data_IF_616963316737
#
_entry.id   IF_616963316737
#
_cell.length_a   1.000
_cell.length_b   1.000
_cell.length_c   1.000
_cell.angle_alpha   90.00
_cell.angle_beta   90.00
_cell.angle_gamma   90.00
#
_symmetry.space_group_name_H-M   'P 1'
#
loop_
_entity.id
_entity.type
_entity.pdbx_description
1 polymer ?
#
# COMPACT_ATOMS: atom_id res chain seq x y z
N UNK A 1 64.67 4.24 -19.90
CA UNK A 1 63.74 5.24 -20.22
C UNK A 1 62.82 4.39 -20.60
N UNK A 2 61.90 4.69 -20.11
CA UNK A 2 60.18 4.08 -20.19
C UNK A 2 59.28 5.32 -20.21
N UNK A 3 58.98 5.95 -21.51
CA UNK A 3 57.79 7.16 -21.73
C UNK A 3 56.36 6.56 -21.27
N UNK A 4 56.43 7.05 -19.92
CA UNK A 4 54.76 6.97 -19.75
C UNK A 4 53.90 7.83 -21.11
N UNK A 5 52.92 7.18 -21.82
CA UNK A 5 52.06 8.03 -22.65
C UNK A 5 51.06 8.03 -22.20
N UNK A 6 50.47 9.02 -21.45
CA UNK A 6 49.25 9.47 -20.76
C UNK A 6 47.92 9.52 -22.23
N UNK A 7 47.39 8.43 -21.98
CA UNK A 7 46.21 8.63 -22.46
C UNK A 7 45.31 9.76 -21.80
N UNK A 8 45.08 10.73 -21.96
CA UNK A 8 43.72 11.31 -21.98
C UNK A 8 42.68 11.18 -22.45
N UNK A 9 41.58 10.79 -21.36
CA UNK A 9 40.26 10.86 -22.03
C UNK A 9 39.78 11.62 -22.63
N UNK A 10 39.04 11.79 -23.29
CA UNK A 10 38.49 13.20 -23.50
C UNK A 10 37.13 13.76 -22.61
N UNK A 11 37.15 14.49 -21.58
CA UNK A 11 36.27 15.31 -21.29
C UNK A 11 35.05 15.71 -22.68
N UNK A 12 34.35 15.12 -22.24
CA UNK A 12 32.80 15.27 -23.15
C UNK A 12 32.51 16.68 -22.38
N UNK A 13 32.64 17.54 -23.07
CA UNK A 13 32.26 18.92 -23.09
C UNK A 13 30.56 19.38 -22.67
N UNK A 14 29.94 19.43 -22.03
CA UNK A 14 28.78 19.63 -22.08
C UNK A 14 28.69 20.84 -22.02
N UNK A 15 28.50 21.73 -22.28
CA UNK A 15 28.52 22.90 -22.84
C UNK A 15 27.85 23.38 -23.98
N UNK A 16 27.35 22.35 -24.39
CA UNK A 16 26.20 22.97 -25.61
C UNK A 16 24.90 23.15 -24.52
N UNK A 17 25.19 24.32 -25.11
CA UNK A 17 23.82 25.15 -24.78
C UNK A 17 22.47 24.55 -25.77
N UNK A 18 21.64 23.94 -24.89
CA UNK A 18 20.43 23.68 -25.52
C UNK A 18 19.90 24.82 -25.20
N UNK A 19 20.12 25.45 -26.35
CA UNK A 19 18.89 26.86 -27.07
C UNK A 19 17.64 26.08 -27.16
N UNK A 20 16.71 25.64 -26.02
CA UNK A 20 15.05 25.07 -26.20
C UNK A 20 14.88 26.12 -27.46
N UNK A 21 13.97 25.61 -28.50
CA UNK A 21 13.52 26.35 -29.15
C UNK A 21 12.49 26.75 -28.83
N UNK A 22 12.31 28.43 -28.58
CA UNK A 22 11.24 29.22 -28.40
C UNK A 22 10.22 29.02 -28.70
N UNK A 23 9.09 28.23 -28.66
CA UNK A 23 7.93 28.11 -29.29
C UNK A 23 7.31 28.92 -28.54
N UNK A 24 7.17 30.47 -28.65
CA UNK A 24 6.19 31.25 -28.37
C UNK A 24 4.75 30.69 -29.41
N UNK A 25 4.05 30.05 -28.13
CA UNK A 25 2.90 29.99 -28.25
C UNK A 25 1.82 31.20 -28.11
N UNK A 26 1.53 31.37 -29.83
CA UNK A 26 0.95 32.68 -29.89
C UNK A 26 -0.69 32.57 -28.69
N UNK A 27 -1.10 33.51 -28.60
CA UNK A 27 -2.02 33.14 -27.77
C UNK A 27 -3.76 32.93 -28.58
N UNK A 28 -3.01 33.58 -29.50
CA UNK A 28 -4.39 33.51 -30.17
C UNK A 28 -4.55 31.92 -31.19
N UNK A 29 -3.56 30.62 -30.25
CA UNK A 29 -4.07 29.71 -30.84
C UNK A 29 -4.38 28.78 -29.55
N UNK A 30 -4.71 29.59 -28.52
CA UNK A 30 -5.14 28.45 -27.61
C UNK A 30 -6.88 28.38 -27.36
N UNK A 31 -7.25 27.43 -27.56
CA UNK A 31 -8.96 27.32 -28.08
C UNK A 31 -9.51 26.96 -26.18
N UNK A 32 -10.17 27.54 -26.42
CA UNK A 32 -11.32 27.37 -24.72
C UNK A 32 -11.97 26.26 -25.21
N UNK A 33 -11.66 24.99 -24.61
CA UNK A 33 -12.70 23.82 -24.34
C UNK A 33 -13.40 23.63 -23.40
N UNK A 34 -14.70 24.01 -23.68
CA UNK A 34 -15.54 23.94 -22.57
C UNK A 34 -15.99 22.49 -21.82
N UNK A 35 -14.73 21.47 -21.11
CA UNK A 35 -14.80 20.30 -20.59
C UNK A 35 -16.04 20.48 -19.34
N UNK A 36 -17.22 20.78 -19.84
CA UNK A 36 -18.15 20.85 -18.49
C UNK A 36 -18.72 19.18 -19.06
N UNK A 37 -18.94 18.77 -19.91
CA UNK A 37 -19.41 17.19 -20.66
C UNK A 37 -19.16 16.04 -19.91
N UNK A 38 -19.40 15.89 -19.07
CA UNK A 38 -18.12 14.34 -18.31
C UNK A 38 -19.17 13.11 -19.58
N UNK A 39 -18.52 12.10 -19.98
CA UNK A 39 -19.49 10.56 -20.35
C UNK A 39 -20.22 9.60 -19.27
N UNK A 40 -21.33 9.93 -19.28
CA UNK A 40 -22.35 8.99 -18.06
C UNK A 40 -21.36 7.86 -17.93
N UNK A 41 -21.57 7.24 -16.77
CA UNK A 41 -20.93 6.11 -16.43
C UNK A 41 -22.45 5.11 -17.27
N UNK A 42 -21.58 4.24 -17.84
CA UNK A 42 -22.18 3.28 -18.41
C UNK A 42 -22.85 2.20 -17.60
N UNK A 43 -22.18 1.91 -16.32
CA UNK A 43 -22.37 1.36 -15.35
C UNK A 43 -22.29 1.75 -13.73
N UNK A 44 -23.25 1.34 -13.15
CA UNK A 44 -23.08 1.84 -11.69
C UNK A 44 -22.28 0.65 -10.35
N UNK A 45 -21.54 0.51 -11.25
CA UNK A 45 -20.21 -0.21 -10.31
C UNK A 45 -19.13 0.67 -10.75
N UNK A 46 -18.11 1.38 -10.05
CA UNK A 46 -17.35 2.13 -10.07
C UNK A 46 -16.12 1.23 -9.81
N UNK A 47 -14.93 1.42 -10.72
CA UNK A 47 -13.82 0.00 -10.40
C UNK A 47 -12.46 1.15 -10.18
N UNK A 48 -11.87 0.39 -8.76
CA UNK A 48 -11.03 1.09 -8.14
C UNK A 48 -10.71 1.43 -6.61
N UNK A 49 -12.12 0.63 -6.18
CA UNK A 49 -13.05 0.82 -4.73
C UNK A 49 -12.73 2.22 -4.14
N UNK A 50 -12.82 2.30 -2.76
CA UNK A 50 -13.12 3.23 -2.08
C UNK A 50 -11.69 4.53 -2.51
N UNK A 51 -10.85 3.94 -3.02
CA UNK A 51 -9.33 4.80 -3.07
C UNK A 51 -9.84 6.18 -4.11
N UNK A 52 -10.76 5.52 -5.15
CA UNK A 52 -11.21 6.67 -6.30
C UNK A 52 -12.07 7.93 -5.57
N UNK A 53 -13.00 7.65 -4.77
CA UNK A 53 -13.72 8.91 -3.94
C UNK A 53 -12.39 9.49 -3.20
N UNK A 54 -11.74 8.91 -2.30
CA UNK A 54 -10.94 9.76 -1.35
C UNK A 54 -9.71 10.56 -2.69
N UNK A 55 -9.54 10.10 -3.96
CA UNK A 55 -8.79 11.21 -5.10
C UNK A 55 -9.80 11.74 -5.99
N UNK A 56 -10.88 11.57 -6.03
CA UNK A 56 -12.18 12.81 -6.46
C UNK A 56 -12.34 13.46 -5.46
N UNK A 57 -12.24 13.36 -4.13
CA UNK A 57 -12.54 14.68 -3.34
C UNK A 57 -11.42 15.36 -2.96
N UNK A 58 -10.02 14.83 -3.36
CA UNK A 58 -9.14 15.55 -3.32
C UNK A 58 -8.39 16.31 -4.35
N UNK A 59 -8.64 15.91 -5.92
CA UNK A 59 -8.79 15.90 -6.74
C UNK A 59 -9.49 15.73 -8.14
N UNK A 60 -10.26 16.06 -8.83
CA UNK A 60 -11.29 16.02 -10.00
C UNK A 60 -10.31 14.99 -11.11
N UNK A 61 -9.28 15.84 -11.29
CA UNK A 61 -8.13 15.17 -12.06
C UNK A 61 -7.12 14.06 -11.55
N UNK A 62 -7.20 14.04 -10.42
CA UNK A 62 -6.62 12.76 -9.65
C UNK A 62 -7.19 12.11 -9.96
N UNK A 63 -8.61 12.04 -9.43
CA UNK A 63 -9.93 10.37 -9.70
C UNK A 63 -9.78 9.90 -10.87
N UNK A 64 -9.47 11.23 -12.25
CA UNK A 64 -9.68 10.70 -13.75
C UNK A 64 -8.42 9.73 -13.70
N UNK A 65 -7.25 9.96 -13.66
CA UNK A 65 -5.80 9.44 -13.82
C UNK A 65 -6.12 8.21 -13.17
N UNK A 66 -6.17 7.93 -11.70
CA UNK A 66 -6.65 6.85 -11.21
C UNK A 66 -7.56 5.93 -12.14
N UNK A 67 -8.52 5.95 -12.33
CA UNK A 67 -9.76 6.19 -13.72
C UNK A 67 -8.71 5.28 -14.91
N UNK A 68 -7.90 5.92 -15.57
CA UNK A 68 -7.09 5.44 -16.37
C UNK A 68 -6.14 4.31 -16.14
N UNK A 69 -5.68 4.37 -14.63
CA UNK A 69 -4.76 3.12 -13.71
C UNK A 69 -3.56 3.73 -14.17
N UNK A 70 -3.30 5.72 -14.61
CA UNK A 70 -2.15 5.88 -14.17
C UNK A 70 -1.55 5.96 -12.83
N UNK A 71 -0.59 5.11 -12.76
CA UNK A 71 0.25 5.28 -11.48
C UNK A 71 1.72 6.45 -11.83
N UNK A 72 1.93 6.70 -10.23
CA UNK A 72 3.06 7.62 -10.28
C UNK A 72 3.85 6.75 -10.40
N UNK A 73 4.97 7.32 -10.50
CA UNK A 73 6.19 5.96 -10.96
C UNK A 73 6.83 6.49 -9.39
N UNK A 74 7.09 5.12 -9.42
CA UNK A 74 7.88 5.16 -7.90
C UNK A 74 9.30 4.68 -8.25
N UNK A 75 10.42 5.46 -7.94
CA UNK A 75 11.74 5.63 -7.78
C UNK A 75 12.15 4.33 -7.29
N UNK A 76 13.43 3.32 -7.79
CA UNK A 76 13.74 2.45 -7.14
C UNK A 76 14.26 3.04 -5.38
N UNK A 77 14.04 2.05 -5.01
CA UNK A 77 14.74 2.42 -3.50
C UNK A 77 14.56 0.30 -3.04
N UNK A 78 15.72 0.62 -2.47
CA UNK A 78 15.89 -0.73 -1.45
C UNK A 78 15.30 -0.99 -0.45
N UNK A 79 15.11 -2.66 -0.28
CA UNK A 79 14.39 -3.34 0.40
C UNK A 79 12.55 -3.44 0.09
N UNK A 80 12.16 -3.46 0.99
CA UNK A 80 10.40 -3.04 0.26
C UNK A 80 10.13 -1.90 0.94
N UNK A 81 9.22 -1.73 -0.30
CA UNK A 81 8.65 -0.65 -0.54
C UNK A 81 7.90 -0.16 1.09
N UNK A 82 6.92 0.88 1.41
CA UNK A 82 5.83 1.10 2.31
C UNK A 82 4.75 0.89 1.78
N UNK A 83 4.41 0.41 0.78
CA UNK A 83 3.17 -0.26 0.58
C UNK A 83 3.07 -1.86 0.93
N UNK A 84 4.10 -2.36 -0.09
CA UNK A 84 4.77 -3.66 0.52
C UNK A 84 4.80 -3.99 2.02
N UNK A 85 5.64 -3.26 2.64
CA UNK A 85 5.53 -3.47 4.28
C UNK A 85 4.54 -3.51 4.98
N UNK A 86 3.48 -2.72 4.34
CA UNK A 86 1.86 -2.52 4.96
C UNK A 86 1.46 -4.18 4.67
N UNK A 87 1.65 -4.13 3.14
CA UNK A 87 0.86 -6.07 2.73
C UNK A 87 1.12 -6.83 3.16
N UNK A 88 2.35 -7.14 3.71
CA UNK A 88 3.16 -8.16 4.49
C UNK A 88 2.48 -7.97 5.91
N UNK A 89 2.59 -6.91 6.44
CA UNK A 89 1.87 -7.10 8.14
C UNK A 89 0.85 -7.19 8.32
N UNK A 90 -0.31 -6.95 7.35
CA UNK A 90 -1.52 -7.46 7.50
C UNK A 90 -1.75 -8.66 6.77
N UNK A 91 -0.92 -9.07 5.95
CA UNK A 91 -0.73 -11.00 5.87
C UNK A 91 -0.80 -11.95 7.20
N UNK A 92 0.58 -11.30 7.45
CA UNK A 92 0.95 -12.15 9.01
C UNK A 92 0.24 -11.64 10.34
N UNK A 93 -0.64 -10.67 10.52
CA UNK A 93 -1.87 -10.72 11.34
C UNK A 93 -2.71 -11.09 11.09
N UNK A 94 -3.24 -11.76 9.69
CA UNK A 94 -3.91 -12.08 9.39
C UNK A 94 -3.73 -13.49 9.38
N UNK A 95 -2.68 -14.40 9.00
CA UNK A 95 -2.02 -15.54 9.34
C UNK A 95 -2.16 -15.85 10.88
N UNK A 96 -2.40 -14.97 11.95
CA UNK A 96 -1.89 -15.20 13.12
C UNK A 96 -3.57 -15.07 13.81
N UNK A 97 -4.35 -14.16 13.26
CA UNK A 97 -6.01 -14.49 13.45
C UNK A 97 -6.42 -15.45 12.97
N UNK A 98 -5.88 -16.13 12.08
CA UNK A 98 -6.65 -17.30 11.74
C UNK A 98 -6.56 -18.41 12.59
N UNK A 99 -5.16 -18.43 13.41
CA UNK A 99 -5.09 -19.49 14.67
C UNK A 99 -5.34 -18.86 16.28
N UNK A 100 -5.83 -17.64 16.17
CA UNK A 100 -6.13 -17.20 17.46
C UNK A 100 -7.41 -16.36 17.16
N UNK A 101 -8.70 -16.51 16.84
CA UNK A 101 -9.43 -15.70 15.97
C UNK A 101 -10.20 -15.29 17.59
N UNK A 102 -9.74 -15.44 18.91
CA UNK A 102 -10.52 -14.70 19.99
C UNK A 102 -9.60 -13.93 20.70
N UNK A 103 -9.82 -12.99 21.81
CA UNK A 103 -8.75 -12.68 22.84
C UNK A 103 -8.49 -13.76 23.77
N UNK A 104 -9.75 -15.13 23.96
CA UNK A 104 -9.23 -15.98 24.87
C UNK A 104 -8.16 -16.89 24.26
N UNK A 105 -8.26 -17.31 22.76
CA UNK A 105 -7.21 -17.87 22.16
C UNK A 105 -5.36 -17.47 21.80
N UNK A 106 -6.14 -16.00 21.98
CA UNK A 106 -4.59 -15.55 22.03
C UNK A 106 -3.94 -15.35 23.78
N UNK A 107 -5.01 -15.19 24.58
CA UNK A 107 -4.22 -15.51 25.78
C UNK A 107 -4.10 -16.53 26.33
N UNK A 108 -4.48 -17.70 25.29
CA UNK A 108 -3.63 -19.00 26.02
C UNK A 108 -2.99 -19.35 25.57
N UNK A 109 -2.32 -18.72 24.41
CA UNK A 109 -0.71 -18.89 23.48
C UNK A 109 0.61 -18.31 25.05
N UNK A 110 1.15 -19.50 25.54
CA UNK A 110 2.34 -19.27 25.96
C UNK A 110 3.19 -18.15 25.25
N UNK A 111 4.18 -17.50 25.61
CA UNK A 111 5.02 -16.66 25.47
C UNK A 111 6.23 -17.13 24.00
N UNK A 112 6.61 -18.55 24.69
CA UNK A 112 6.93 -19.41 23.70
C UNK A 112 6.41 -19.44 22.45
N UNK A 113 5.42 -19.68 22.33
CA UNK A 113 4.69 -20.76 21.39
C UNK A 113 3.92 -19.24 20.52
N UNK A 114 3.54 -18.26 21.24
CA UNK A 114 3.24 -16.78 20.33
C UNK A 114 4.05 -16.71 19.23
N UNK A 115 5.54 -16.21 20.13
CA UNK A 115 7.02 -16.14 19.18
C UNK A 115 6.76 -16.99 18.11
N UNK A 116 7.02 -18.43 18.38
CA UNK A 116 6.91 -19.73 17.29
C UNK A 116 6.31 -19.01 15.50
N UNK A 117 5.09 -18.89 16.88
CA UNK A 117 3.66 -18.29 15.51
C UNK A 117 3.99 -16.96 14.79
N UNK A 118 4.55 -16.21 15.58
CA UNK A 118 4.72 -14.74 15.08
C UNK A 118 5.72 -14.89 14.06
N UNK A 119 7.07 -15.81 14.66
CA UNK A 119 8.02 -15.96 13.31
C UNK A 119 7.77 -16.93 12.37
N UNK A 120 7.23 -17.79 12.53
CA UNK A 120 6.26 -18.68 11.66
C UNK A 120 5.75 -17.49 10.66
N UNK A 121 5.21 -16.75 10.61
CA UNK A 121 3.93 -15.72 9.82
C UNK A 121 4.82 -15.27 9.01
N UNK A 122 5.54 -14.44 9.63
CA UNK A 122 6.52 -13.94 9.46
C UNK A 122 7.24 -13.95 7.95
N UNK A 123 8.29 -15.28 8.26
CA UNK A 123 9.14 -16.24 7.56
C UNK A 123 8.50 -16.80 6.50
N UNK A 124 7.16 -17.14 6.49
CA UNK A 124 6.03 -17.78 5.47
C UNK A 124 5.48 -16.14 4.18
N UNK A 125 5.59 -15.32 5.17
CA UNK A 125 5.11 -13.64 3.97
C UNK A 125 6.20 -13.38 3.24
N UNK A 126 7.57 -13.05 4.24
CA UNK A 126 8.49 -12.70 3.21
C UNK A 126 9.72 -13.33 2.30
N UNK A 127 8.83 -15.17 2.12
CA UNK A 127 9.37 -16.26 1.20
C UNK A 127 9.52 -15.31 0.12
N UNK A 128 8.47 -14.59 -0.55
CA UNK A 128 8.36 -13.98 -1.68
C UNK A 128 9.68 -13.02 -2.21
N UNK A 129 10.16 -12.54 -0.94
CA UNK A 129 11.27 -11.15 -0.88
C UNK A 129 12.81 -12.05 -0.86
N UNK A 130 13.01 -13.18 -0.83
CA UNK A 130 14.02 -14.03 -0.34
C UNK A 130 15.59 -13.46 -1.22
N UNK A 131 15.10 -12.67 -2.34
CA UNK A 131 16.04 -12.30 -2.94
C UNK A 131 17.18 -10.68 -2.41
N UNK A 132 15.94 -10.40 -1.45
CA UNK A 132 16.18 -9.31 -0.98
C UNK A 132 17.13 -8.99 0.20
N UNK A 133 18.63 -8.26 0.43
CA UNK A 133 19.56 -8.61 1.52
C UNK A 133 18.90 -7.42 2.62
N UNK A 134 17.99 -7.48 2.75
CA UNK A 134 16.98 -6.42 3.59
C UNK A 134 15.73 -7.49 4.36
N UNK A 135 15.54 -8.86 4.02
CA UNK A 135 14.26 -9.86 4.25
C UNK A 135 14.74 -9.80 5.60
N UNK A 136 16.31 -10.03 6.36
CA UNK A 136 16.64 -9.97 7.50
C UNK A 136 16.15 -8.70 8.24
N UNK A 137 16.28 -7.88 7.89
CA UNK A 137 16.06 -6.44 8.96
C UNK A 137 14.55 -6.31 8.80
N UNK A 138 13.94 -6.57 7.52
CA UNK A 138 12.30 -6.59 7.54
C UNK A 138 11.57 -7.48 8.41
N UNK A 139 12.45 -9.16 8.64
CA UNK A 139 11.64 -9.77 9.65
C UNK A 139 12.01 -9.02 11.00
N UNK A 140 13.00 -8.46 11.79
CA UNK A 140 13.56 -7.73 12.86
C UNK A 140 12.65 -6.48 12.88
N UNK A 141 12.28 -5.97 12.25
CA UNK A 141 10.88 -5.21 11.96
C UNK A 141 10.09 -5.31 12.71
N UNK A 142 9.30 -6.25 11.34
CA UNK A 142 7.65 -6.75 11.49
C UNK A 142 7.55 -7.54 12.86
N UNK A 143 8.51 -8.44 13.51
CA UNK A 143 9.04 -9.03 14.90
C UNK A 143 8.39 -7.96 16.08
N UNK A 144 9.32 -7.21 15.78
CA UNK A 144 8.88 -5.99 16.59
C UNK A 144 7.35 -5.37 16.78
N UNK A 145 7.32 -4.92 15.57
CA UNK A 145 5.85 -4.21 15.51
C UNK A 145 4.71 -5.30 16.03
N UNK A 146 4.75 -6.40 15.22
CA UNK A 146 3.42 -7.45 15.71
C UNK A 146 3.24 -7.78 17.00
N UNK A 147 4.71 -8.18 18.05
CA UNK A 147 5.02 -8.19 19.29
C UNK A 147 4.14 -6.81 20.10
N UNK A 148 4.60 -5.41 19.54
CA UNK A 148 3.77 -4.39 20.22
C UNK A 148 2.07 -4.78 19.94
N UNK A 149 2.11 -4.99 18.66
CA UNK A 149 0.08 -4.81 18.29
C UNK A 149 -0.31 -5.85 19.24
N UNK A 150 0.00 -7.03 19.46
CA UNK A 150 -0.02 -8.44 20.14
C UNK A 150 -0.21 -7.87 21.58
N UNK A 151 0.31 -7.26 22.69
CA UNK A 151 0.60 -6.72 23.63
C UNK A 151 -0.32 -5.46 23.83
N UNK A 152 -0.94 -4.48 22.66
CA UNK A 152 -2.28 -3.88 22.74
C UNK A 152 -3.39 -4.77 22.71
N UNK A 153 -2.97 -5.63 21.80
CA UNK A 153 -4.28 -6.77 21.36
C UNK A 153 -4.79 -7.09 22.84
N UNK A 154 -3.80 -7.70 24.12
CA UNK A 154 -4.20 -8.54 25.59
C UNK A 154 -4.62 -7.37 26.54
N UNK A 155 -4.55 -6.17 25.93
CA UNK A 155 -5.09 -5.31 27.22
C UNK A 155 -6.51 -5.01 26.62
N UNK A 156 -6.81 -5.21 25.38
CA UNK A 156 -8.45 -5.12 24.76
C UNK A 156 -9.36 -5.63 25.90
N UNK A 157 -10.71 -4.91 25.63
CA UNK A 157 -11.80 -5.73 26.05
C UNK A 157 -11.92 -7.19 25.01
N UNK A 158 -12.67 -8.00 25.76
CA UNK A 158 -13.12 -9.37 24.87
C UNK A 158 -13.40 -9.27 23.66
N UNK A 159 -12.81 -9.65 22.65
CA UNK A 159 -13.45 -9.91 20.96
C UNK A 159 -13.31 -10.91 20.24
N UNK A 160 -14.01 -11.11 19.46
CA UNK A 160 -13.67 -12.08 18.26
C UNK A 160 -13.68 -12.39 17.06
N UNK A 161 -13.07 -12.16 16.15
CA UNK A 161 -12.32 -11.95 14.81
C UNK A 161 -13.28 -12.68 14.48
N UNK A 162 -14.10 -12.15 13.55
CA UNK A 162 -15.50 -12.47 12.52
C UNK A 162 -15.23 -12.22 11.15
N UNK A 163 -14.31 -12.03 10.69
CA UNK A 163 -13.92 -11.74 9.57
C UNK A 163 -12.75 -10.86 9.39
N UNK A 164 -12.00 -11.31 8.62
CA UNK A 164 -10.16 -10.72 8.01
C UNK A 164 -10.72 -10.80 6.28
N UNK A 165 -10.14 -9.87 5.37
CA UNK A 165 -9.66 -9.61 4.33
C UNK A 165 -11.39 -9.45 3.74
N UNK A 166 -12.32 -9.13 4.37
CA UNK A 166 -13.74 -9.34 3.36
C UNK A 166 -13.91 -7.87 2.83
N UNK A 167 -14.67 -8.38 1.53
CA UNK A 167 -14.74 -7.20 0.75
C UNK A 167 -16.34 -7.65 0.94
N UNK A 168 -16.26 -6.21 0.75
CA UNK A 168 -18.21 -5.43 0.88
C UNK A 168 -18.57 -4.84 -0.19
N UNK A 169 -19.71 -4.53 -0.31
CA UNK A 169 -20.28 -3.59 -1.01
C UNK A 169 -20.93 -2.13 -0.66
N UNK A 170 -20.67 -1.34 -1.37
CA UNK A 170 -21.37 0.33 -0.02
C UNK A 170 -21.71 0.32 -1.80
N UNK A 171 -23.22 1.24 -1.42
CA UNK A 171 -23.74 2.23 -2.38
C UNK A 171 -23.66 3.24 -1.72
N UNK A 172 -23.29 4.33 -2.60
CA UNK A 172 -23.13 5.56 -2.51
C UNK A 172 -23.68 6.50 -3.45
N UNK A 173 -25.10 7.06 -3.25
CA UNK A 173 -25.89 7.66 -3.87
C UNK A 173 -26.07 6.93 -5.48
N UNK A 174 -26.53 5.53 -5.37
CA UNK A 174 -26.78 4.68 -6.27
C UNK A 174 -25.44 4.44 -6.99
N UNK A 175 -24.22 4.66 -6.80
CA UNK A 175 -22.80 3.71 -7.22
C UNK A 175 -22.49 2.97 -6.70
N UNK A 176 -22.09 1.18 -6.82
CA UNK A 176 -21.59 0.98 -6.12
C UNK A 176 -20.27 0.93 -6.09
N UNK A 177 -19.53 0.67 -4.79
CA UNK A 177 -18.19 0.66 -4.85
C UNK A 177 -18.33 -0.52 -3.67
N UNK A 178 -16.95 -1.36 -4.24
CA UNK A 178 -16.35 -2.85 -3.24
C UNK A 178 -15.19 -1.96 -2.86
N UNK A 179 -15.21 -2.34 -1.24
CA UNK A 179 -14.37 -1.82 -0.18
C UNK A 179 -13.95 -3.52 0.10
N UNK A 180 -12.33 -3.23 0.88
CA UNK A 180 -12.00 -4.51 1.99
C UNK A 180 -11.37 -3.99 3.13
N UNK A 181 -12.20 -4.59 4.17
CA UNK A 181 -11.91 -4.78 4.97
C UNK A 181 -10.67 -5.62 5.58
N UNK A 182 -9.80 -4.88 6.66
CA UNK A 182 -8.68 -5.58 6.70
C UNK A 182 -9.33 -6.77 8.23
N UNK A 183 -9.85 -6.43 8.78
CA UNK A 183 -10.26 -7.15 10.09
C UNK A 183 -11.97 -6.41 10.21
N UNK A 184 -12.58 -7.37 11.05
CA UNK A 184 -13.51 -7.15 11.60
C UNK A 184 -13.80 -7.90 12.97
N UNK A 185 -14.10 -7.42 14.23
CA UNK A 185 -14.11 -8.27 15.44
C UNK A 185 -15.37 -7.72 16.26
N UNK A 186 -16.58 -9.03 16.70
CA UNK A 186 -17.31 -8.81 17.32
C UNK A 186 -16.62 -9.45 19.08
N UNK A 187 -17.34 -7.72 20.06
CA UNK A 187 -17.27 -7.68 20.97
C UNK A 187 -18.73 -8.70 22.06
N UNK A 188 -17.99 -8.62 23.11
CA UNK A 188 -18.67 -9.38 24.01
C UNK A 188 -20.20 -8.87 24.31
N UNK A 189 -20.49 -7.65 24.07
CA UNK A 189 -21.92 -7.03 23.89
C UNK A 189 -22.45 -6.71 22.49
N UNK A 190 -22.16 -7.49 21.73
CA UNK A 190 -22.56 -8.02 19.95
C UNK A 190 -22.21 -6.36 19.21
N UNK A 191 -21.52 -5.12 19.60
CA UNK A 191 -20.91 -4.11 18.78
C UNK A 191 -20.03 -4.85 17.88
N UNK A 192 -19.75 -3.92 16.86
CA UNK A 192 -18.49 -4.16 15.82
C UNK A 192 -17.68 -3.22 15.69
N UNK A 193 -15.73 -3.87 15.83
CA UNK A 193 -14.80 -2.73 15.24
C UNK A 193 -14.17 -3.02 13.75
N UNK A 194 -14.37 -2.22 13.43
CA UNK A 194 -13.41 -2.56 12.09
C UNK A 194 -12.28 -2.04 12.10
N UNK A 195 -11.43 -2.80 11.57
CA UNK A 195 -9.96 -2.30 11.22
C UNK A 195 -9.64 -2.17 9.73
N UNK A 196 -8.67 -0.79 9.24
CA UNK A 196 -8.40 -0.64 8.16
C UNK A 196 -7.43 0.14 8.27
#
# INVERSE_FOLDING_TARGET
HFESEQHGSPLLDFNHEITAPEHRFESALLETINDNQATPLADKQVSGGVSILKDQMACAFKGFTHRLNIKKFDPPHLGLSRAEQGDVAHKVLESIYHKTPSSTDLAAYSKDELNKLIDAAIQHELKRYKHSGFTQIEHSRLEQLIHKFIATEKQRDAFRVVATEQKIEADINGLSFTARLDRVDEMDNGDRIIFD
#
